data_IF_094916051613
#
_entry.id   IF_094916051613
#
_cell.length_a   1.000
_cell.length_b   1.000
_cell.length_c   1.000
_cell.angle_alpha   90.00
_cell.angle_beta   90.00
_cell.angle_gamma   90.00
#
_symmetry.space_group_name_H-M   'P 1'
#
loop_
_entity.id
_entity.type
_entity.pdbx_description
1 polymer ?
#
# COMPACT_ATOMS: atom_id res chain seq x y z
N UNK A 1 17.59 -10.51 10.65
CA UNK A 1 18.00 -10.14 9.08
C UNK A 1 17.26 -9.38 8.50
N UNK A 2 16.78 -7.79 8.70
CA UNK A 2 15.60 -7.86 8.46
C UNK A 2 15.36 -6.84 7.31
N UNK A 3 15.00 -7.57 6.48
CA UNK A 3 15.02 -7.23 4.98
C UNK A 3 13.36 -6.36 4.47
N UNK A 4 13.95 -5.33 5.25
CA UNK A 4 12.65 -3.81 4.22
C UNK A 4 13.07 -3.86 3.07
N UNK A 5 12.15 -4.96 2.21
CA UNK A 5 12.19 -4.50 1.13
C UNK A 5 11.08 -3.22 0.57
N UNK A 6 12.20 -2.27 -0.14
CA UNK A 6 11.26 -0.95 -0.41
C UNK A 6 10.50 -1.85 -1.51
N UNK A 7 9.09 -1.79 -1.66
CA UNK A 7 7.89 -2.25 -2.29
C UNK A 7 8.34 -1.96 -4.20
N UNK A 8 9.16 -2.24 -4.68
CA UNK A 8 8.90 -1.74 -6.11
C UNK A 8 9.61 -0.60 -6.14
N UNK A 9 9.88 0.16 -5.20
CA UNK A 9 9.82 1.80 -5.75
C UNK A 9 11.08 2.43 -6.91
N UNK A 10 11.67 1.50 -7.78
CA UNK A 10 11.90 1.16 -9.00
C UNK A 10 10.92 1.39 -10.07
N UNK A 11 10.06 2.18 -10.03
CA UNK A 11 9.53 2.56 -11.25
C UNK A 11 8.96 1.49 -11.90
N UNK A 12 7.67 1.09 -11.14
CA UNK A 12 6.37 0.27 -12.03
C UNK A 12 5.48 1.05 -12.62
N UNK A 13 4.87 1.19 -13.58
CA UNK A 13 3.59 2.08 -14.01
C UNK A 13 2.59 2.31 -12.75
N UNK A 14 2.34 1.78 -11.46
CA UNK A 14 1.44 1.90 -10.47
C UNK A 14 1.92 2.76 -9.30
N UNK A 15 3.36 3.24 -9.62
CA UNK A 15 3.97 4.57 -8.58
C UNK A 15 3.33 5.82 -8.98
N UNK A 16 3.48 6.35 -10.12
CA UNK A 16 2.53 7.54 -10.16
C UNK A 16 1.04 7.46 -9.95
N UNK A 17 0.48 6.15 -10.15
CA UNK A 17 -1.25 6.04 -9.78
C UNK A 17 -1.67 6.09 -8.53
N UNK A 18 -0.29 5.77 -7.38
CA UNK A 18 -0.43 5.72 -5.97
C UNK A 18 -0.14 6.82 -5.13
N UNK A 19 1.01 7.49 -5.92
CA UNK A 19 1.94 9.01 -5.62
C UNK A 19 0.48 10.09 -5.02
N UNK A 20 -0.62 10.13 -5.80
CA UNK A 20 -1.13 11.10 -5.61
C UNK A 20 -2.28 10.87 -4.19
N UNK A 21 -2.14 9.72 -3.10
CA UNK A 21 -2.85 9.60 -2.09
C UNK A 21 -1.97 9.95 -1.22
N UNK A 22 -0.43 9.34 -1.83
CA UNK A 22 0.57 9.81 -0.48
C UNK A 22 0.58 11.12 -0.37
N UNK A 23 0.75 12.12 -1.73
CA UNK A 23 0.93 13.76 -1.70
C UNK A 23 -0.11 14.43 -0.50
N UNK A 24 -1.63 13.66 -0.88
CA UNK A 24 -2.75 14.61 -0.36
C UNK A 24 -2.81 13.83 1.41
N UNK A 25 -2.22 12.67 1.32
CA UNK A 25 -2.17 12.64 2.94
C UNK A 25 -0.86 13.21 3.81
N UNK A 26 0.52 14.00 2.94
CA UNK A 26 1.67 14.54 3.27
C UNK A 26 2.57 13.26 3.82
N UNK A 27 2.50 11.87 2.89
CA UNK A 27 3.04 11.02 3.51
C UNK A 27 4.32 11.12 2.10
N UNK A 28 5.33 10.81 2.28
CA UNK A 28 6.51 10.05 1.35
C UNK A 28 6.49 8.43 0.60
N UNK A 29 5.96 8.35 -0.14
CA UNK A 29 5.82 6.89 -0.86
C UNK A 29 6.59 5.72 -0.72
N UNK A 30 8.20 6.56 -0.58
CA UNK A 30 9.52 6.38 -0.77
C UNK A 30 10.35 5.48 1.11
N UNK A 31 9.60 6.63 1.67
CA UNK A 31 9.76 6.70 3.59
C UNK A 31 8.85 6.14 4.29
N UNK A 32 7.66 6.42 4.04
CA UNK A 32 6.27 6.03 4.46
C UNK A 32 6.20 5.02 5.69
N UNK A 33 7.06 4.21 6.31
CA UNK A 33 6.44 3.13 7.18
C UNK A 33 5.02 1.99 6.89
N UNK A 34 4.28 2.99 6.94
CA UNK A 34 2.64 2.81 6.61
C UNK A 34 2.30 2.02 5.19
N UNK A 35 3.28 2.16 4.34
CA UNK A 35 3.91 1.46 2.91
C UNK A 35 4.86 0.56 2.93
N UNK A 36 5.18 0.03 4.23
CA UNK A 36 6.21 -0.89 4.39
C UNK A 36 5.68 -2.08 4.91
N UNK A 37 4.78 -2.99 4.20
CA UNK A 37 4.82 -4.58 4.55
C UNK A 37 5.76 -5.37 4.91
N UNK A 38 6.10 -5.61 6.12
CA UNK A 38 7.38 -6.37 6.26
C UNK A 38 6.98 -7.72 5.99
N UNK A 39 6.42 -8.45 5.00
CA UNK A 39 6.64 -9.66 4.82
C UNK A 39 7.93 -10.67 4.59
N UNK A 40 8.24 -11.66 5.17
CA UNK A 40 9.81 -12.38 5.52
C UNK A 40 10.19 -12.72 4.02
N UNK A 41 9.07 -12.89 3.53
CA UNK A 41 9.24 -13.43 1.74
C UNK A 41 8.54 -12.77 0.63
N UNK A 42 8.89 -11.45 1.00
CA UNK A 42 8.50 -10.28 -0.16
C UNK A 42 9.19 -10.42 -1.18
N UNK A 43 8.19 -11.32 -2.46
CA UNK A 43 8.56 -11.51 -3.74
C UNK A 43 7.67 -10.15 -4.85
N UNK A 44 8.34 -9.63 -5.90
CA UNK A 44 8.02 -9.21 -6.51
C UNK A 44 8.25 -9.61 -7.72
N UNK A 45 7.48 -9.27 -9.23
CA UNK A 45 6.19 -8.68 -9.09
C UNK A 45 5.13 -8.98 -8.63
N UNK A 46 4.47 -7.82 -8.19
CA UNK A 46 2.90 -8.77 -7.82
C UNK A 46 1.83 -8.40 -8.53
N UNK A 47 0.87 -9.17 -8.77
CA UNK A 47 -0.22 -9.24 -9.72
C UNK A 47 -0.96 -7.90 -9.67
N UNK A 48 -1.72 -7.58 -11.25
CA UNK A 48 -2.59 -6.59 -11.28
C UNK A 48 -3.82 -6.09 -10.57
N UNK A 49 -3.73 -7.41 -9.63
CA UNK A 49 -5.10 -7.44 -9.43
C UNK A 49 -4.94 -6.85 -8.05
N UNK A 50 -4.00 -6.93 -7.63
CA UNK A 50 -3.24 -6.34 -5.95
C UNK A 50 -3.08 -5.39 -6.05
N UNK A 51 -2.35 -4.96 -7.04
CA UNK A 51 -2.49 -2.92 -7.28
C UNK A 51 -3.35 -2.57 -7.27
N UNK A 52 -4.74 -2.78 -8.22
CA UNK A 52 -6.02 -2.48 -8.60
C UNK A 52 -7.03 -2.45 -7.27
N UNK A 53 -6.51 -3.73 -6.57
CA UNK A 53 -7.27 -3.54 -4.95
C UNK A 53 -6.46 -2.61 -4.35
N UNK A 54 -4.90 -2.28 -4.03
CA UNK A 54 -4.68 -1.23 -3.24
C UNK A 54 -5.28 0.03 -3.87
N UNK A 55 -5.33 0.04 -5.02
CA UNK A 55 -6.06 1.71 -5.31
C UNK A 55 -6.81 1.84 -5.39
N UNK A 56 -8.06 1.11 -5.48
CA UNK A 56 -9.58 0.96 -4.95
C UNK A 56 -9.44 1.29 -3.65
N UNK A 57 -9.45 0.50 -2.44
CA UNK A 57 -9.28 0.85 -1.51
C UNK A 57 -8.63 2.53 -0.83
N UNK A 58 -7.79 2.45 -1.28
CA UNK A 58 -7.20 4.34 -0.90
C UNK A 58 -8.06 5.22 -2.64
N UNK A 59 -8.57 4.97 -2.84
CA UNK A 59 -9.35 5.68 -4.01
C UNK A 59 -10.82 6.15 -2.66
N UNK A 60 -11.49 5.00 -2.25
CA UNK A 60 -13.01 4.67 -1.55
C UNK A 60 -12.39 5.78 0.03
N UNK A 61 -11.33 5.21 0.15
CA UNK A 61 -11.21 6.05 1.59
C UNK A 61 -10.80 7.37 1.98
N UNK A 62 -10.70 8.33 0.48
CA UNK A 62 -10.28 9.50 0.55
C UNK A 62 -11.59 10.20 -0.10
N UNK A 63 -12.72 9.06 -0.90
CA UNK A 63 -13.52 10.04 -1.35
C UNK A 63 -14.56 10.84 0.14
N UNK A 64 -14.59 12.26 -0.89
CA UNK A 64 -15.38 13.00 -0.45
C UNK A 64 -14.00 13.71 1.10
N UNK A 65 -13.08 13.65 1.13
CA UNK A 65 -11.61 14.15 2.44
C UNK A 65 -11.01 15.48 1.54
N UNK A 66 -11.29 16.08 1.91
CA UNK A 66 -9.82 17.37 1.20
C UNK A 66 -8.40 16.70 1.65
N UNK A 67 -8.00 16.65 0.98
CA UNK A 67 -6.84 16.46 0.56
C UNK A 67 -5.85 17.79 1.52
N UNK A 68 -4.41 17.24 2.28
CA UNK A 68 -3.72 17.90 3.12
C UNK A 68 -4.10 18.41 4.10
N UNK A 69 -5.20 17.32 4.63
CA UNK A 69 -6.24 17.60 5.63
C UNK A 69 -5.43 16.37 6.81
N UNK A 70 -6.22 16.42 8.50
CA UNK A 70 -5.44 14.89 9.17
C UNK A 70 -6.41 14.03 8.63
N UNK A 71 -7.54 14.22 8.47
CA UNK A 71 -8.84 13.66 8.03
C UNK A 71 -8.57 12.54 6.51
N UNK A 72 -7.60 13.20 5.77
CA UNK A 72 -7.43 12.43 4.62
C UNK A 72 -6.43 11.76 5.22
N UNK A 73 -5.62 12.07 5.82
CA UNK A 73 -3.95 11.36 6.18
C UNK A 73 -4.49 10.05 7.08
N UNK A 74 -5.30 10.36 8.26
CA UNK A 74 -5.83 9.28 8.83
C UNK A 74 -6.62 8.23 7.91
N UNK A 75 -7.13 8.45 6.82
CA UNK A 75 -8.04 7.89 6.07
C UNK A 75 -7.21 6.83 5.11
N UNK A 76 -6.33 6.97 4.80
CA UNK A 76 -5.02 6.63 3.81
C UNK A 76 -4.06 5.86 4.90
N UNK A 77 -3.93 6.07 5.64
CA UNK A 77 -3.07 5.50 6.98
C UNK A 77 -3.76 4.21 7.66
N UNK A 78 -5.25 4.44 7.92
CA UNK A 78 -6.04 3.59 8.55
C UNK A 78 -6.24 2.44 7.04
N UNK A 79 -6.46 2.39 5.87
CA UNK A 79 -6.29 1.85 5.11
C UNK A 79 -5.42 0.68 4.78
N UNK A 80 -4.43 1.39 4.57
CA UNK A 80 -2.17 0.85 4.67
C UNK A 80 -2.85 -0.19 5.63
N UNK A 81 -2.56 0.53 6.62
CA UNK A 81 -2.87 -0.90 7.56
C UNK A 81 -3.97 -1.66 7.93
N UNK A 82 -5.02 -1.95 7.61
CA UNK A 82 -5.95 -2.57 7.34
C UNK A 82 -4.87 -3.54 6.23
N UNK A 83 -4.73 -2.82 4.80
CA UNK A 83 -3.95 -4.21 4.06
C UNK A 83 -2.77 -4.90 4.18
N UNK A 84 -2.18 -4.47 4.99
CA UNK A 84 -1.56 -4.93 5.81
C UNK A 84 -1.89 -5.85 6.98
N UNK A 85 -2.61 -5.58 7.66
CA UNK A 85 -2.73 -6.48 8.61
C UNK A 85 -3.84 -8.07 7.81
N UNK A 86 -4.44 -7.93 6.64
CA UNK A 86 -5.01 -9.03 5.78
C UNK A 86 -3.82 -9.17 4.98
N UNK A 87 -2.55 -9.05 4.71
CA UNK A 87 -1.32 -9.28 4.17
C UNK A 87 -0.64 -10.53 5.44
N UNK A 88 -0.91 -10.25 6.91
CA UNK A 88 -0.30 -10.67 7.67
C UNK A 88 -1.31 -12.37 7.75
N UNK A 89 -2.67 -12.06 7.42
CA UNK A 89 -3.68 -13.51 7.62
C UNK A 89 -3.09 -14.44 6.77
N UNK A 90 -2.36 -15.60 7.00
CA UNK A 90 -2.18 -16.59 6.35
C UNK A 90 -3.15 -17.11 5.45
N UNK A 91 -2.74 -17.24 4.01
CA UNK A 91 -3.79 -17.99 3.34
C UNK A 91 -5.30 -16.67 2.60
N UNK A 92 -5.41 -15.74 3.10
CA UNK A 92 -6.04 -14.53 2.73
C UNK A 92 -5.73 -14.41 1.46
N UNK A 93 -6.78 -13.15 0.78
CA UNK A 93 -6.14 -13.11 -1.02
C UNK A 93 -5.05 -11.78 -0.92
N UNK A 94 -4.97 -11.27 0.19
CA UNK A 94 -3.99 -10.26 0.09
C UNK A 94 -3.12 -11.13 0.46
N UNK A 95 -2.66 -11.81 1.53
CA UNK A 95 -1.15 -12.79 1.59
C UNK A 95 -1.16 -13.38 0.47
N UNK A 96 -1.87 -14.35 -0.37
CA UNK A 96 -1.70 -15.06 -1.52
C UNK A 96 -1.13 -14.27 -2.67
N UNK A 97 -1.87 -13.00 -3.15
CA UNK A 97 -1.19 -11.76 -4.04
C UNK A 97 0.50 -11.89 -3.74
N UNK A 98 0.63 -11.41 -2.13
CA UNK A 98 1.85 -11.31 -1.79
C UNK A 98 2.88 -12.11 -1.65
N UNK A 99 2.89 -13.50 -1.68
CA UNK A 99 3.55 -14.69 -1.35
C UNK A 99 3.63 -15.51 -2.78
N UNK A 100 2.55 -15.45 -3.37
CA UNK A 100 2.32 -16.82 -4.55
C UNK A 100 3.87 -16.19 -5.55
N UNK A 101 4.11 -17.57 -6.23
CA UNK A 101 5.58 -17.70 -6.93
C UNK A 101 5.47 -17.61 -7.89
#
# INVERSE_FOLDING_TARGET
MNKNCLSTARGGPWTPQFQKYFDGAGLDINKSVENLVALADHKGPHPKEYHAYVEKELRLAVIGKQANTAEYRNAVIATLSRIKSEALVSGSQVNKWLTKK
#
